data_IF_697043569977
#
_entry.id   IF_697043569977
#
_cell.length_a   1.000
_cell.length_b   1.000
_cell.length_c   1.000
_cell.angle_alpha   90.00
_cell.angle_beta   90.00
_cell.angle_gamma   90.00
#
_symmetry.space_group_name_H-M   'P 1'
#
loop_
_entity.id
_entity.type
_entity.pdbx_description
1 polymer ?
#
# COMPACT_ATOMS: atom_id res chain seq x y z
N UNK A 1 -8.57 -8.86 14.73
CA UNK A 1 -9.19 -7.39 14.28
C UNK A 1 -10.15 -7.14 13.58
N UNK A 2 -10.90 -6.01 13.73
CA UNK A 2 -11.89 -5.89 13.17
C UNK A 2 -12.55 -6.43 12.09
N UNK A 3 -11.87 -6.89 11.31
CA UNK A 3 -12.01 -7.15 9.65
C UNK A 3 -12.24 -8.71 10.10
N UNK A 4 -11.08 -8.98 10.65
CA UNK A 4 -11.63 -10.97 10.87
C UNK A 4 -12.77 -10.95 11.46
N UNK A 5 -13.20 -10.27 12.42
CA UNK A 5 -14.33 -10.66 13.40
C UNK A 5 -15.68 -10.22 12.47
N UNK A 6 -15.75 -9.49 10.95
CA UNK A 6 -16.58 -8.96 11.01
C UNK A 6 -16.69 -9.77 9.26
N UNK A 7 -15.88 -9.92 8.25
CA UNK A 7 -15.68 -10.66 7.28
C UNK A 7 -14.99 -12.29 7.37
N UNK A 8 -14.48 -12.78 8.47
CA UNK A 8 -14.06 -13.98 8.51
C UNK A 8 -12.89 -14.02 7.65
N UNK A 9 -12.03 -13.40 7.50
CA UNK A 9 -11.42 -13.71 5.60
C UNK A 9 -10.67 -14.73 5.83
N UNK A 10 -10.70 -15.81 5.00
CA UNK A 10 -10.13 -16.75 4.54
C UNK A 10 -9.15 -16.75 3.51
N UNK A 11 -8.17 -18.16 3.17
CA UNK A 11 -7.54 -17.48 1.65
C UNK A 11 -8.45 -17.67 0.72
N UNK A 12 -9.96 -17.61 0.20
CA UNK A 12 -10.31 -17.30 -0.72
C UNK A 12 -11.12 -15.93 -0.82
N UNK A 13 -10.87 -15.33 0.26
CA UNK A 13 -11.19 -13.88 0.26
C UNK A 13 -10.24 -13.14 -0.05
N UNK A 14 -8.93 -13.90 -0.14
CA UNK A 14 -7.76 -12.84 -0.23
C UNK A 14 -7.72 -11.69 -1.78
N UNK A 15 -8.61 -13.05 -2.40
CA UNK A 15 -7.59 -12.09 -3.83
C UNK A 15 -9.34 -10.68 -3.89
N UNK A 16 -10.51 -11.03 -3.23
CA UNK A 16 -11.39 -9.77 -2.79
C UNK A 16 -11.14 -8.89 -2.41
N UNK A 17 -10.53 -9.28 -1.41
CA UNK A 17 -9.92 -8.00 -0.29
C UNK A 17 -8.41 -6.80 -0.91
N UNK A 18 -7.58 -8.07 -1.60
CA UNK A 18 -7.03 -6.90 -2.43
C UNK A 18 -7.33 -6.39 -3.37
N UNK A 19 -8.33 -7.18 -4.24
CA UNK A 19 -9.39 -5.76 -5.23
C UNK A 19 -9.86 -4.96 -4.75
N UNK A 20 -10.52 -5.29 -3.20
CA UNK A 20 -11.35 -3.78 -2.75
C UNK A 20 -9.90 -2.70 -2.35
N UNK A 21 -9.26 -3.20 -1.65
CA UNK A 21 -8.01 -2.43 -1.79
C UNK A 21 -7.40 -1.85 -2.92
N UNK A 22 -7.04 -2.11 -4.21
CA UNK A 22 -6.79 -1.52 -5.19
C UNK A 22 -7.47 -0.23 -5.51
N UNK A 23 -8.99 -0.26 -5.29
CA UNK A 23 -9.98 0.49 -5.81
C UNK A 23 -9.81 1.53 -4.82
N UNK A 24 -9.83 1.27 -3.57
CA UNK A 24 -10.16 2.01 -2.38
C UNK A 24 -8.63 3.11 -2.21
N UNK A 25 -7.41 2.62 -2.72
CA UNK A 25 -6.10 3.00 -2.53
C UNK A 25 -5.78 3.95 -4.17
N UNK A 26 -6.52 3.20 -4.80
CA UNK A 26 -6.35 4.28 -6.04
C UNK A 26 -6.87 5.31 -6.05
N UNK A 27 -8.56 5.44 -5.86
CA UNK A 27 -8.74 6.21 -5.77
C UNK A 27 -8.43 7.36 -4.55
N UNK A 28 -7.54 6.99 -3.77
CA UNK A 28 -6.89 7.53 -2.37
C UNK A 28 -5.85 8.72 -2.70
N UNK A 29 -5.01 7.75 -3.63
CA UNK A 29 -3.95 8.61 -4.41
C UNK A 29 -4.42 9.58 -5.29
N UNK A 30 -5.07 9.51 -6.35
CA UNK A 30 -6.13 10.27 -6.88
C UNK A 30 -6.33 11.77 -6.25
N UNK A 31 -7.63 11.52 -5.55
CA UNK A 31 -7.10 12.72 -4.66
C UNK A 31 -6.43 13.26 -3.65
N UNK A 32 -5.43 12.38 -3.29
CA UNK A 32 -4.35 13.01 -2.55
C UNK A 32 -3.57 13.57 -3.84
N UNK A 33 -3.49 13.63 -4.73
CA UNK A 33 -2.82 14.58 -5.84
C UNK A 33 -3.35 15.54 -6.07
N UNK A 34 -4.87 15.64 -5.83
CA UNK A 34 -6.28 16.78 -5.83
C UNK A 34 -6.01 17.51 -5.29
N UNK A 35 -5.76 17.18 -4.11
CA UNK A 35 -5.74 17.89 -2.42
C UNK A 35 -5.03 17.89 -1.46
N UNK A 36 -3.30 17.56 -1.99
CA UNK A 36 -2.69 17.29 -0.60
C UNK A 36 -1.91 19.21 -0.52
N UNK A 37 -2.14 19.45 0.59
CA UNK A 37 -1.08 20.60 0.93
C UNK A 37 0.52 20.24 0.87
N UNK A 38 0.99 21.65 1.11
CA UNK A 38 2.63 21.41 1.07
C UNK A 38 2.95 20.95 2.47
N UNK A 39 1.85 20.62 3.57
CA UNK A 39 2.39 19.89 4.81
C UNK A 39 2.13 18.57 4.62
N UNK A 40 1.12 18.08 3.96
CA UNK A 40 0.81 16.98 3.23
C UNK A 40 1.72 16.15 3.08
N UNK A 41 2.91 16.79 1.95
CA UNK A 41 3.42 16.12 1.07
C UNK A 41 4.90 16.11 1.77
N UNK A 42 5.23 17.01 2.81
CA UNK A 42 6.20 16.59 3.88
C UNK A 42 6.29 15.65 4.93
N UNK A 43 5.08 15.58 5.06
CA UNK A 43 4.67 14.28 6.29
C UNK A 43 4.82 12.83 4.67
N UNK A 44 4.23 12.87 4.12
CA UNK A 44 4.49 12.09 3.24
C UNK A 44 5.39 12.06 2.57
N UNK A 45 6.63 12.68 1.94
CA UNK A 45 7.83 12.04 1.90
C UNK A 45 9.15 11.48 3.25
N UNK A 46 8.66 11.99 4.35
CA UNK A 46 8.95 11.88 5.51
C UNK A 46 8.57 10.31 5.45
N UNK A 47 7.27 9.78 5.97
CA UNK A 47 7.19 8.29 5.80
C UNK A 47 8.30 7.56 4.32
N UNK A 48 7.88 8.13 3.23
CA UNK A 48 8.43 7.57 2.39
C UNK A 48 10.13 7.49 2.41
N UNK A 49 10.78 8.29 3.17
CA UNK A 49 12.06 8.45 3.46
C UNK A 49 12.52 7.50 4.22
N UNK A 50 11.66 7.47 5.45
CA UNK A 50 11.75 6.25 6.48
C UNK A 50 11.90 4.75 6.13
N UNK A 51 10.67 4.43 5.09
CA UNK A 51 10.62 3.42 4.70
C UNK A 51 12.31 2.65 3.79
N UNK A 52 12.66 3.92 3.10
CA UNK A 52 13.68 3.50 2.11
C UNK A 52 15.27 3.29 2.97
N UNK A 53 14.87 3.93 4.05
CA UNK A 53 15.91 3.94 5.36
C UNK A 53 16.11 2.49 5.50
N UNK A 54 15.02 1.90 5.86
CA UNK A 54 14.93 0.65 6.24
C UNK A 54 15.16 -0.18 5.33
N UNK A 55 14.28 -0.12 3.95
CA UNK A 55 14.70 -1.10 3.15
C UNK A 55 16.75 -1.18 2.84
N UNK A 56 17.30 -0.03 3.10
CA UNK A 56 18.72 0.13 2.81
C UNK A 56 19.58 -0.78 3.88
N UNK A 57 19.00 -0.73 4.70
CA UNK A 57 19.09 -1.76 6.18
C UNK A 57 18.70 -2.93 6.20
N UNK A 58 18.35 -3.13 5.36
CA UNK A 58 17.89 -4.96 4.76
C UNK A 58 16.44 -5.55 5.78
N UNK A 59 16.07 -4.33 6.29
CA UNK A 59 14.43 -4.84 6.81
C UNK A 59 13.47 -4.48 6.12
N UNK A 60 12.08 -4.96 6.82
CA UNK A 60 11.09 -5.00 5.88
C UNK A 60 10.50 -4.02 5.88
N UNK A 61 10.68 -3.11 6.79
CA UNK A 61 9.93 -1.76 6.95
C UNK A 61 8.32 -1.78 7.26
N UNK A 62 8.09 -2.95 7.70
CA UNK A 62 6.48 -2.97 7.21
C UNK A 62 5.62 -1.89 8.08
N UNK A 63 6.05 -0.65 9.04
CA UNK A 63 5.16 0.57 9.52
C UNK A 63 5.40 1.38 9.20
N UNK A 64 6.59 1.28 8.73
CA UNK A 64 7.00 2.83 7.79
C UNK A 64 6.24 2.32 6.17
N UNK A 65 5.83 1.17 5.42
CA UNK A 65 5.28 0.71 4.32
C UNK A 65 3.63 1.43 5.18
N UNK A 66 3.23 0.81 5.91
CA UNK A 66 2.07 1.77 6.13
C UNK A 66 1.66 2.99 6.26
N UNK A 67 3.32 3.46 7.56
CA UNK A 67 2.44 4.81 7.22
C UNK A 67 2.40 5.81 6.10
N UNK A 68 3.18 5.38 5.43
CA UNK A 68 3.31 5.87 3.89
C UNK A 68 1.57 5.86 3.29
N UNK A 69 1.07 4.65 2.83
CA UNK A 69 0.04 4.33 2.56
C UNK A 69 -1.12 5.46 3.55
N UNK A 70 -1.37 5.42 4.95
CA UNK A 70 -2.08 6.35 5.64
C UNK A 70 -1.48 7.54 5.57
N UNK A 71 -0.53 8.17 5.02
CA UNK A 71 -0.11 9.98 4.60
C UNK A 71 -0.93 10.01 3.59
N UNK A 72 -0.78 9.00 2.63
CA UNK A 72 -1.78 9.19 1.13
C UNK A 72 -3.14 9.46 1.48
N UNK A 73 -4.16 8.55 2.07
CA UNK A 73 -5.11 8.98 2.72
C UNK A 73 -5.59 9.53 3.25
N UNK A 74 -4.87 10.76 4.73
CA UNK A 74 -4.78 11.53 5.06
C UNK A 74 -4.98 12.93 3.83
N UNK A 75 -4.22 12.49 2.96
CA UNK A 75 -3.85 13.72 2.03
C UNK A 75 -5.00 13.63 0.96
N UNK A 76 -6.14 12.74 0.80
CA UNK A 76 -7.13 12.62 -0.18
C UNK A 76 -8.03 13.40 0.58
N UNK A 77 -8.15 14.18 1.70
CA UNK A 77 -9.12 15.04 2.26
C UNK A 77 -10.74 14.79 2.49
N UNK A 78 -10.65 13.17 2.46
CA UNK A 78 -12.08 12.24 2.33
C UNK A 78 -12.65 11.26 3.64
N UNK A 79 -12.91 12.31 4.67
CA UNK A 79 -12.54 11.60 6.11
C UNK A 79 -13.45 9.88 5.82
N UNK A 80 -14.38 9.64 5.45
CA UNK A 80 -14.87 8.75 5.19
C UNK A 80 -13.67 7.29 4.69
N UNK A 81 -13.23 7.82 3.14
CA UNK A 81 -12.52 6.87 2.84
C UNK A 81 -10.65 6.65 3.47
N UNK A 82 -11.10 7.76 4.37
CA UNK A 82 -9.92 7.52 5.27
C UNK A 82 -9.93 6.58 6.46
N UNK A 83 -11.33 7.22 6.92
CA UNK A 83 -11.72 5.89 8.32
C UNK A 83 -11.60 4.18 7.76
N UNK A 84 -12.23 4.13 6.45
CA UNK A 84 -11.94 2.86 5.42
C UNK A 84 -10.66 1.84 5.47
N UNK A 85 -9.74 3.09 4.96
CA UNK A 85 -8.36 2.73 4.88
C UNK A 85 -7.67 2.62 6.26
N UNK A 86 -7.78 3.18 7.45
CA UNK A 86 -7.16 3.30 8.56
C UNK A 86 -7.56 1.20 9.08
N UNK A 87 -8.96 0.98 8.37
CA UNK A 87 -8.90 -0.28 8.63
C UNK A 87 -8.63 -1.23 8.12
N UNK A 88 -8.33 -1.03 7.00
CA UNK A 88 -8.36 -1.98 5.90
C UNK A 88 -6.66 -2.09 5.50
N UNK A 89 -6.07 -1.19 5.93
CA UNK A 89 -4.39 -1.25 5.29
C UNK A 89 -3.50 -2.24 5.84
N UNK A 90 -3.93 -1.81 7.72
CA UNK A 90 -3.31 -2.57 8.53
C UNK A 90 -3.47 -4.11 8.50
N UNK A 91 -4.76 -4.15 8.25
CA UNK A 91 -4.89 -5.78 8.58
C UNK A 91 -4.54 -6.73 6.90
N UNK A 92 -4.40 -5.68 6.11
CA UNK A 92 -3.46 -6.31 4.81
C UNK A 92 -2.18 -6.53 4.66
N UNK A 93 -1.60 -5.64 5.55
CA UNK A 93 -0.20 -5.58 5.78
C UNK A 93 -0.33 -6.70 6.53
N UNK A 94 -0.47 -6.85 8.06
CA UNK A 94 -0.15 -7.95 8.32
C UNK A 94 -0.54 -9.11 8.32
N UNK A 95 -1.49 -9.30 7.22
CA UNK A 95 -1.66 -10.73 6.29
C UNK A 95 -0.38 -10.83 5.12
N UNK A 96 -0.27 -10.03 4.76
CA UNK A 96 1.19 -10.25 3.87
C UNK A 96 1.98 -10.48 4.53
N UNK A 97 2.23 -10.26 5.56
CA UNK A 97 3.24 -10.67 6.55
C UNK A 97 3.54 -11.94 6.69
N UNK A 98 2.15 -12.42 7.36
CA UNK A 98 2.07 -13.79 7.36
C UNK A 98 2.04 -14.71 6.51
N UNK A 99 1.79 -14.27 5.73
CA UNK A 99 2.06 -15.03 4.76
C UNK A 99 3.13 -15.42 3.72
N UNK A 100 4.23 -14.12 4.58
CA UNK A 100 5.72 -14.57 3.94
C UNK A 100 5.94 -13.80 1.80
N UNK A 101 5.02 -12.82 1.92
CA UNK A 101 4.71 -12.57 0.61
C UNK A 101 5.17 -11.70 0.06
N UNK A 102 6.13 -10.87 1.13
CA UNK A 102 7.05 -9.19 0.90
C UNK A 102 8.88 -9.99 1.32
N UNK A 103 9.11 -11.19 0.63
CA UNK A 103 10.34 -11.95 0.67
C UNK A 103 11.30 -11.39 -0.67
N UNK A 104 12.60 -11.45 -0.41
CA UNK A 104 13.48 -11.66 -1.50
C UNK A 104 13.36 -10.41 -2.64
N UNK A 105 13.65 -9.31 -2.06
CA UNK A 105 13.92 -8.20 -2.89
C UNK A 105 12.52 -7.42 -3.10
N UNK A 106 11.45 -7.77 -2.91
CA UNK A 106 9.96 -7.36 -3.16
C UNK A 106 10.25 -5.69 -2.38
N UNK A 107 10.54 -5.50 -1.50
CA UNK A 107 10.40 -4.55 -0.51
C UNK A 107 11.25 -3.30 -1.18
N UNK A 108 12.79 -3.59 -1.75
CA UNK A 108 13.23 -2.84 -2.58
C UNK A 108 12.22 -2.37 -4.04
N UNK A 109 11.72 -3.67 -4.54
CA UNK A 109 11.20 -3.08 -5.57
C UNK A 109 9.77 -2.02 -5.31
N UNK A 110 8.96 -2.22 -3.80
CA UNK A 110 8.18 -1.61 -2.91
C UNK A 110 8.76 -0.01 -2.93
N UNK A 111 9.62 0.35 -2.76
CA UNK A 111 10.57 1.50 -2.60
C UNK A 111 10.87 2.45 -3.54
N UNK A 112 11.03 2.06 -4.54
CA UNK A 112 10.72 2.54 -6.15
C UNK A 112 9.17 2.58 -6.39
N UNK A 113 8.40 1.94 -6.44
CA UNK A 113 6.94 1.95 -6.76
C UNK A 113 6.51 3.25 -5.88
N UNK A 114 6.97 3.16 -4.50
CA UNK A 114 6.28 3.94 -3.81
C UNK A 114 7.24 5.71 -3.76
N UNK A 115 8.14 5.53 -4.79
CA UNK A 115 8.79 7.17 -5.35
C UNK A 115 7.82 7.46 -6.54
N UNK A 116 7.36 6.55 -7.34
CA UNK A 116 6.68 6.56 -8.15
C UNK A 116 5.15 7.46 -8.02
N UNK A 117 4.88 7.13 -7.22
CA UNK A 117 3.22 7.19 -6.46
C UNK A 117 3.54 8.73 -6.01
N UNK A 118 4.49 8.60 -4.82
CA UNK A 118 5.15 10.34 -4.69
C UNK A 118 5.41 11.07 -5.56
N UNK A 119 5.88 10.86 -6.12
CA UNK A 119 6.51 11.79 -7.22
C UNK A 119 4.89 12.34 -8.34
N UNK A 120 4.09 11.21 -8.73
CA UNK A 120 2.53 11.81 -9.29
C UNK A 120 1.77 12.66 -8.39
N UNK A 121 1.74 12.29 -7.11
CA UNK A 121 1.34 13.28 -6.22
C UNK A 121 1.59 14.80 -6.15
N UNK A 122 3.10 14.82 -6.16
CA UNK A 122 3.76 16.14 -5.61
C UNK A 122 3.50 16.91 -6.86
N UNK A 123 3.64 16.61 -8.17
CA UNK A 123 3.11 17.09 -9.26
C UNK A 123 1.47 17.49 -9.44
N UNK A 124 0.81 16.64 -8.62
CA UNK A 124 -0.65 17.14 -8.71
C UNK A 124 -1.37 16.05 -10.20
N UNK A 125 -0.59 15.31 -10.98
CA UNK A 125 -1.13 14.17 -11.54
C UNK A 125 -1.71 12.89 -10.88
N UNK A 126 -3.24 13.26 -10.85
CA UNK A 126 -4.15 12.76 -10.47
C UNK A 126 -4.81 11.41 -10.78
N UNK A 127 -4.29 11.21 -12.42
CA UNK A 127 -4.18 10.38 -13.03
C UNK A 127 -3.24 9.00 -13.24
N UNK A 128 -1.54 10.17 -12.97
CA UNK A 128 -0.62 9.47 -12.99
C UNK A 128 -0.69 8.62 -11.74
N UNK A 129 -0.94 9.52 -10.34
CA UNK A 129 -1.17 8.79 -8.82
C UNK A 129 -1.68 7.20 -8.88
N UNK A 130 -3.06 7.64 -9.47
CA UNK A 130 -3.90 6.16 -9.52
C UNK A 130 -3.62 4.90 -10.17
N UNK A 131 -2.40 5.52 -11.43
CA UNK A 131 -2.57 4.25 -12.17
C UNK A 131 -0.47 3.81 -11.52
N UNK A 132 0.37 4.75 -11.03
CA UNK A 132 1.39 4.07 -10.35
C UNK A 132 0.43 3.38 -9.07
N UNK A 133 -0.42 3.71 -8.27
CA UNK A 133 -0.94 2.86 -7.18
C UNK A 133 -1.67 1.78 -7.38
N UNK A 134 -2.02 1.60 -8.51
CA UNK A 134 -2.78 0.75 -9.02
C UNK A 134 -1.71 -0.74 -9.06
N UNK A 135 -0.65 -0.14 -9.59
CA UNK A 135 0.46 -0.71 -10.47
C UNK A 135 1.09 -1.39 -9.47
N UNK A 136 1.40 -0.46 -8.53
CA UNK A 136 1.90 -1.40 -7.17
C UNK A 136 1.28 -2.40 -6.67
N UNK A 137 0.25 -2.37 -6.51
CA UNK A 137 -0.67 -2.89 -5.91
C UNK A 137 -0.96 -4.23 -6.48
N UNK A 138 -1.02 -4.38 -7.90
CA UNK A 138 -1.20 -5.49 -9.14
C UNK A 138 -0.06 -6.52 -9.10
N UNK A 139 1.12 -5.44 -8.55
CA UNK A 139 2.45 -6.21 -8.18
C UNK A 139 2.69 -7.09 -7.07
N UNK A 140 2.56 -6.56 -6.25
CA UNK A 140 1.96 -6.82 -5.02
C UNK A 140 1.00 -8.26 -4.79
N UNK A 141 -0.24 -8.43 -5.93
CA UNK A 141 -0.60 -9.23 -5.98
C UNK A 141 -0.39 -10.60 -6.46
N UNK A 142 0.54 -10.35 -8.06
CA UNK A 142 0.65 -11.07 -8.54
C UNK A 142 2.71 -11.81 -8.14
N UNK A 143 3.08 -11.42 -7.51
CA UNK A 143 4.29 -11.85 -6.51
C UNK A 143 3.66 -12.60 -4.86
N UNK A 144 2.27 -12.58 -4.73
CA UNK A 144 1.74 -13.26 -3.75
C UNK A 144 1.18 -14.69 -4.04
N UNK A 145 0.79 -14.46 -5.52
CA UNK A 145 0.16 -15.77 -6.26
C UNK A 145 1.46 -16.45 -6.58
N UNK A 146 2.45 -16.23 -7.15
CA UNK A 146 3.63 -16.63 -7.74
C UNK A 146 4.26 -17.53 -6.46
N UNK A 147 4.67 -16.79 -4.97
CA UNK A 147 4.98 -17.48 -4.08
C UNK A 147 3.85 -18.32 -3.78
N UNK A 148 2.37 -18.72 -3.34
CA UNK A 148 2.02 -19.27 -3.33
C UNK A 148 1.56 -20.95 -4.37
N UNK A 149 1.64 -20.28 -5.50
CA UNK A 149 1.98 -21.45 -6.85
C UNK A 149 3.10 -22.62 -6.39
N UNK A 150 4.49 -21.76 -5.79
CA UNK A 150 5.71 -22.62 -6.08
C UNK A 150 5.45 -23.48 -4.52
N UNK A 151 5.02 -22.83 -3.48
CA UNK A 151 4.66 -23.57 -2.12
C UNK A 151 3.94 -24.61 -2.27
N UNK A 152 2.74 -24.73 -2.80
CA UNK A 152 2.24 -25.96 -3.41
C UNK A 152 2.62 -26.84 -4.48
N UNK A 153 3.84 -26.84 -4.83
CA UNK A 153 4.95 -27.85 -5.71
C UNK A 153 5.77 -27.90 -5.09
N UNK A 154 6.00 -28.43 -3.84
CA UNK A 154 7.24 -28.52 -2.73
C UNK A 154 6.20 -29.55 -1.96
#
# INVERSE_FOLDING_TARGET
>A
GLINDVLALNEHDFHSFVETRVLLEMHSAQLAADRATPEDLVKMEKALNAFGKEVELGNQGVEEDLMFHLKIADASKNSVLNSLLLIVIPDMIRLSKNLDICGDGRFKQAYYEHIAIFECIQRHDAKGAGEAMKEHLDDVLNFSLEKKNNNLKK
#
